data_IF_674093624345
#
_entry.id   IF_674093624345
#
_cell.length_a   1.000
_cell.length_b   1.000
_cell.length_c   1.000
_cell.angle_alpha   90.00
_cell.angle_beta   90.00
_cell.angle_gamma   90.00
#
_symmetry.space_group_name_H-M   'P 1'
#
loop_
_entity.id
_entity.type
_entity.pdbx_description
1 polymer ?
#
# COMPACT_ATOMS: atom_id res chain seq x y z
N UNK A 1 15.08 -1.21 -26.59
CA UNK A 1 14.72 -0.03 -25.64
C UNK A 1 16.00 -0.17 -25.41
N UNK A 2 16.80 1.42 -24.38
CA UNK A 2 17.15 0.76 -23.92
C UNK A 2 16.65 1.40 -21.70
N UNK A 3 16.42 1.02 -21.14
CA UNK A 3 15.61 1.26 -19.90
C UNK A 3 16.70 1.67 -18.63
N UNK A 4 16.58 3.24 -18.23
CA UNK A 4 17.43 3.29 -17.12
C UNK A 4 17.44 2.86 -15.75
N UNK A 5 18.07 2.52 -15.09
CA UNK A 5 17.71 2.04 -13.30
C UNK A 5 16.94 3.18 -12.97
N UNK A 6 15.66 2.35 -12.56
CA UNK A 6 14.59 2.56 -11.81
C UNK A 6 15.16 3.85 -10.55
N UNK A 7 14.45 5.19 -10.52
CA UNK A 7 14.95 5.49 -9.41
C UNK A 7 14.88 5.55 -7.80
N UNK A 8 15.84 6.01 -6.98
CA UNK A 8 16.13 5.66 -5.53
C UNK A 8 15.07 5.84 -5.01
N UNK A 9 14.47 5.35 -4.11
CA UNK A 9 13.87 5.73 -2.56
C UNK A 9 14.55 5.74 -1.65
N UNK A 10 14.55 6.97 -0.95
CA UNK A 10 15.57 7.35 0.23
C UNK A 10 14.58 8.07 1.21
N UNK A 11 15.22 7.62 2.68
CA UNK A 11 14.99 8.70 3.58
C UNK A 11 15.72 10.15 3.76
N UNK A 12 15.11 11.02 4.53
CA UNK A 12 15.99 12.34 4.83
C UNK A 12 17.42 12.26 5.48
N UNK A 13 17.75 11.32 5.91
CA UNK A 13 19.11 10.49 6.40
C UNK A 13 19.89 10.27 5.46
N UNK A 14 19.39 9.41 4.15
CA UNK A 14 20.47 9.20 3.38
C UNK A 14 20.01 7.61 3.19
N UNK A 15 19.07 6.81 4.38
CA UNK A 15 19.05 5.74 4.09
C UNK A 15 18.21 5.36 2.90
N UNK A 16 18.85 4.17 1.99
CA UNK A 16 18.12 3.91 0.72
C UNK A 16 16.89 2.84 1.71
N UNK A 17 15.73 2.97 0.82
CA UNK A 17 14.89 2.00 0.98
C UNK A 17 13.90 1.09 0.00
N UNK A 18 14.77 1.72 -1.49
CA UNK A 18 14.54 0.39 -2.30
C UNK A 18 15.48 1.37 -3.59
N UNK A 19 15.93 0.45 -4.53
CA UNK A 19 17.21 0.22 -5.07
C UNK A 19 16.90 -0.38 -6.20
N UNK A 20 18.13 -0.77 -7.00
CA UNK A 20 17.90 -1.61 -7.96
C UNK A 20 19.53 -2.35 -7.66
N UNK A 21 19.23 -4.42 -7.65
CA UNK A 21 20.36 -4.95 -7.95
C UNK A 21 20.60 -5.53 -9.33
N UNK A 22 21.54 -5.52 -9.31
CA UNK A 22 21.87 -6.66 -10.69
C UNK A 22 21.77 -7.94 -10.43
N UNK A 23 21.08 -9.09 -10.94
CA UNK A 23 21.04 -9.86 -11.10
C UNK A 23 21.16 -10.62 -12.42
N UNK A 24 21.33 -11.90 -12.75
CA UNK A 24 21.61 -12.68 -13.72
C UNK A 24 20.65 -13.78 -14.25
N UNK A 25 19.92 -13.58 -15.39
CA UNK A 25 18.72 -14.52 -16.07
C UNK A 25 19.12 -15.74 -17.09
N UNK A 26 18.54 -16.16 -17.07
CA UNK A 26 18.83 -16.75 -18.66
C UNK A 26 17.84 -17.13 -19.41
N UNK A 27 18.18 -16.93 -20.97
CA UNK A 27 17.09 -16.78 -21.36
C UNK A 27 17.17 -17.85 -23.09
N UNK A 28 16.58 -17.83 -23.51
CA UNK A 28 16.83 -18.25 -25.19
C UNK A 28 15.97 -18.07 -26.03
N UNK A 29 16.48 -17.54 -27.56
CA UNK A 29 15.81 -16.99 -28.55
C UNK A 29 14.63 -17.87 -28.72
N UNK A 30 13.71 -17.00 -29.24
CA UNK A 30 12.32 -17.55 -29.51
C UNK A 30 12.19 -18.89 -30.61
N UNK A 31 13.33 -18.35 -31.90
CA UNK A 31 13.76 -19.48 -32.95
C UNK A 31 13.85 -20.54 -32.47
N UNK A 32 15.10 -20.59 -32.23
CA UNK A 32 15.59 -22.03 -31.07
C UNK A 32 14.97 -22.89 -30.21
N UNK A 33 13.22 -22.17 -29.56
CA UNK A 33 13.36 -22.51 -28.32
C UNK A 33 12.85 -24.34 -28.86
N UNK A 34 12.11 -24.59 -29.73
CA UNK A 34 11.20 -25.60 -30.22
C UNK A 34 13.10 -27.10 -29.98
N UNK A 35 13.46 -26.20 -30.82
CA UNK A 35 14.98 -27.06 -31.80
C UNK A 35 15.61 -27.62 -29.79
N UNK A 36 15.69 -27.09 -29.34
CA UNK A 36 16.64 -26.46 -28.23
C UNK A 36 16.16 -27.55 -27.34
N UNK A 37 15.35 -28.27 -27.24
CA UNK A 37 14.29 -28.95 -26.15
C UNK A 37 15.40 -29.68 -24.97
N UNK A 38 16.42 -30.44 -25.32
CA UNK A 38 17.38 -31.06 -24.79
C UNK A 38 18.13 -30.35 -24.22
N UNK A 39 18.78 -29.02 -24.44
CA UNK A 39 19.04 -28.37 -23.63
C UNK A 39 18.29 -27.66 -22.49
N UNK A 40 16.93 -27.34 -22.64
CA UNK A 40 16.54 -26.94 -22.06
C UNK A 40 16.28 -27.97 -20.69
N UNK A 41 15.74 -29.36 -21.06
CA UNK A 41 15.85 -30.20 -20.35
C UNK A 41 17.46 -30.16 -19.22
N UNK A 42 18.18 -30.48 -19.82
CA UNK A 42 19.44 -30.47 -19.10
C UNK A 42 19.83 -29.54 -18.43
N UNK A 43 19.03 -28.00 -18.74
CA UNK A 43 19.66 -26.78 -17.95
C UNK A 43 18.73 -27.00 -16.67
N UNK A 44 17.09 -27.07 -16.45
CA UNK A 44 16.57 -27.92 -15.54
C UNK A 44 17.17 -29.04 -14.45
N UNK A 45 17.72 -29.89 -15.33
CA UNK A 45 18.17 -31.08 -14.45
C UNK A 45 19.53 -30.83 -13.51
N UNK A 46 20.57 -30.25 -14.51
CA UNK A 46 22.09 -30.15 -14.33
C UNK A 46 22.51 -28.73 -13.36
N UNK A 47 21.69 -27.52 -13.66
CA UNK A 47 22.23 -26.31 -13.71
C UNK A 47 21.49 -25.54 -12.34
N UNK A 48 19.80 -25.99 -12.67
CA UNK A 48 18.71 -25.25 -11.81
C UNK A 48 18.50 -25.73 -9.98
N UNK A 49 18.17 -25.32 -9.63
CA UNK A 49 17.74 -25.87 -8.08
C UNK A 49 16.62 -26.82 -8.41
N UNK A 50 16.43 -27.45 -7.43
CA UNK A 50 15.02 -28.92 -8.25
C UNK A 50 14.04 -28.26 -7.67
N UNK A 51 13.59 -27.31 -6.72
CA UNK A 51 12.63 -26.16 -6.76
C UNK A 51 12.26 -25.18 -7.79
N UNK A 52 12.64 -25.54 -9.13
CA UNK A 52 12.64 -24.76 -9.98
C UNK A 52 11.85 -25.89 -11.04
N UNK A 53 10.42 -25.13 -11.53
CA UNK A 53 9.90 -25.84 -12.60
C UNK A 53 10.06 -25.38 -13.82
N UNK A 54 9.87 -25.89 -15.15
CA UNK A 54 9.53 -25.38 -16.28
C UNK A 54 8.08 -24.89 -16.38
N UNK A 55 8.04 -23.66 -16.85
CA UNK A 55 6.30 -22.87 -16.97
C UNK A 55 6.05 -23.50 -18.50
N UNK A 56 5.07 -24.62 -18.57
CA UNK A 56 4.62 -24.73 -20.01
C UNK A 56 4.12 -23.89 -20.71
N UNK A 57 3.39 -22.55 -19.96
CA UNK A 57 2.52 -21.36 -20.81
C UNK A 57 3.96 -20.85 -21.58
N UNK A 58 4.68 -20.58 -21.38
CA UNK A 58 5.86 -19.92 -21.84
C UNK A 58 5.92 -20.65 -23.44
N UNK A 59 5.44 -21.79 -23.66
CA UNK A 59 5.01 -22.44 -24.80
C UNK A 59 3.97 -21.68 -26.03
N UNK A 60 3.38 -21.01 -25.51
CA UNK A 60 2.38 -19.96 -26.03
C UNK A 60 2.95 -18.48 -26.70
N UNK A 61 3.91 -18.38 -26.56
CA UNK A 61 4.55 -16.95 -26.39
C UNK A 61 5.03 -16.95 -27.81
N UNK A 62 4.11 -16.32 -28.97
CA UNK A 62 4.52 -16.26 -30.00
C UNK A 62 5.32 -14.83 -30.88
N UNK A 63 5.29 -13.67 -30.01
CA UNK A 63 5.93 -12.53 -30.36
C UNK A 63 6.80 -12.30 -29.60
N UNK A 64 7.64 -12.89 -28.82
CA UNK A 64 8.74 -12.20 -28.12
C UNK A 64 10.12 -13.01 -28.88
N UNK A 65 11.11 -12.17 -28.85
CA UNK A 65 12.19 -11.94 -29.51
C UNK A 65 13.12 -13.46 -28.57
N UNK A 66 13.23 -13.01 -27.20
CA UNK A 66 13.75 -13.53 -26.09
C UNK A 66 12.53 -14.62 -25.26
N UNK A 67 12.98 -15.57 -25.37
CA UNK A 67 11.65 -16.94 -24.13
C UNK A 67 13.25 -16.73 -22.68
N UNK A 68 12.34 -16.33 -21.73
CA UNK A 68 12.98 -16.54 -20.09
C UNK A 68 13.06 -17.74 -19.78
N UNK A 69 14.23 -18.10 -19.44
CA UNK A 69 13.81 -19.56 -18.55
C UNK A 69 14.10 -19.40 -16.99
N UNK A 70 14.99 -18.68 -17.09
CA UNK A 70 15.03 -18.27 -15.40
C UNK A 70 15.41 -16.55 -15.51
N UNK A 71 14.75 -15.41 -14.18
CA UNK A 71 15.04 -14.56 -14.02
C UNK A 71 15.85 -14.25 -13.08
N UNK A 72 16.31 -14.78 -12.51
CA UNK A 72 16.65 -14.62 -11.30
C UNK A 72 17.83 -15.73 -10.68
N UNK A 73 19.20 -16.56 -10.86
CA UNK A 73 19.87 -16.87 -11.02
C UNK A 73 20.83 -16.91 -9.23
N UNK A 74 20.76 -18.17 -8.66
CA UNK A 74 21.55 -18.07 -7.65
C UNK A 74 22.35 -17.78 -7.87
N UNK A 75 24.15 -17.86 -7.04
CA UNK A 75 24.96 -17.55 -7.31
C UNK A 75 25.64 -19.58 -7.64
N UNK A 76 24.83 -20.57 -6.94
CA UNK A 76 25.44 -21.72 -7.05
C UNK A 76 24.98 -21.99 -8.34
N UNK A 77 23.66 -21.72 -8.92
CA UNK A 77 23.20 -21.98 -10.21
C UNK A 77 24.18 -21.23 -11.10
N UNK A 78 24.47 -20.09 -11.15
CA UNK A 78 24.75 -19.56 -11.75
C UNK A 78 26.30 -20.53 -12.37
N UNK A 79 27.40 -20.44 -10.97
CA UNK A 79 28.25 -21.39 -10.79
C UNK A 79 28.53 -22.66 -12.26
N UNK A 80 26.91 -23.34 -11.60
CA UNK A 80 26.85 -24.67 -12.65
C UNK A 80 26.10 -24.11 -14.02
N UNK A 81 25.55 -22.79 -14.06
CA UNK A 81 25.68 -22.71 -15.51
C UNK A 81 27.13 -22.33 -16.08
N UNK A 82 28.37 -21.72 -15.83
CA UNK A 82 29.31 -21.34 -16.21
C UNK A 82 29.86 -22.56 -17.03
N UNK A 83 30.02 -23.65 -15.64
CA UNK A 83 30.83 -25.03 -16.08
C UNK A 83 29.81 -25.87 -17.36
N UNK A 84 28.36 -25.37 -17.21
CA UNK A 84 27.70 -26.19 -18.35
C UNK A 84 27.50 -25.58 -19.20
N UNK A 85 27.87 -24.52 -19.87
CA UNK A 85 27.48 -23.52 -20.95
C UNK A 85 28.02 -23.72 -22.44
N UNK A 86 28.77 -24.48 -22.44
CA UNK A 86 29.03 -25.11 -24.03
C UNK A 86 28.03 -26.33 -23.62
N UNK A 87 27.73 -26.57 -23.14
CA UNK A 87 26.77 -27.97 -23.36
C UNK A 87 25.34 -27.67 -23.84
N UNK A 88 25.13 -26.48 -23.59
CA UNK A 88 24.03 -25.60 -23.93
C UNK A 88 23.46 -24.41 -24.85
N UNK A 89 24.79 -24.27 -25.40
CA UNK A 89 25.13 -23.06 -26.05
C UNK A 89 23.32 -22.16 -26.45
N UNK A 90 22.77 -22.53 -26.80
CA UNK A 90 21.30 -21.92 -26.87
C UNK A 90 20.79 -21.10 -25.58
N UNK A 91 21.12 -21.36 -24.68
CA UNK A 91 20.70 -20.84 -23.48
C UNK A 91 22.04 -19.35 -23.30
N UNK A 92 21.69 -18.50 -22.93
CA UNK A 92 22.09 -17.33 -22.90
C UNK A 92 21.87 -16.63 -21.74
N UNK A 93 22.86 -16.15 -20.77
CA UNK A 93 23.21 -15.36 -19.33
C UNK A 93 22.69 -14.05 -20.03
N UNK A 94 22.21 -13.55 -19.48
CA UNK A 94 22.12 -11.97 -19.36
C UNK A 94 21.20 -11.47 -18.07
N UNK A 95 22.50 -10.00 -17.72
CA UNK A 95 22.04 -9.63 -16.88
C UNK A 95 21.01 -8.64 -16.65
N UNK A 96 20.42 -8.43 -15.70
CA UNK A 96 18.91 -7.40 -15.60
C UNK A 96 19.20 -6.54 -14.01
N UNK A 97 18.64 -5.32 -14.25
CA UNK A 97 17.95 -5.05 -13.04
C UNK A 97 16.96 -5.63 -12.45
N UNK A 98 17.02 -5.68 -10.75
CA UNK A 98 16.02 -6.05 -10.28
C UNK A 98 16.03 -5.18 -9.36
N UNK A 99 14.14 -4.76 -8.63
CA UNK A 99 14.19 -3.71 -7.66
C UNK A 99 14.20 -4.34 -6.25
N UNK A 100 14.99 -4.00 -5.50
CA UNK A 100 15.37 -4.49 -3.94
C UNK A 100 14.86 -3.16 -3.06
N UNK A 101 13.84 -4.32 -1.86
CA UNK A 101 13.74 -3.62 -0.78
C UNK A 101 14.81 -3.62 0.52
N UNK A 102 16.63 -3.13 0.57
CA UNK A 102 16.84 -3.84 1.74
C UNK A 102 16.62 -4.30 3.11
N UNK A 103 15.69 -3.31 3.41
CA UNK A 103 15.01 -3.25 4.84
C UNK A 103 13.51 -4.24 4.94
N UNK A 104 13.10 -5.34 3.36
CA UNK A 104 12.40 -6.40 3.14
C UNK A 104 11.02 -5.46 3.66
N UNK A 105 9.82 -6.07 4.63
CA UNK A 105 9.10 -5.45 5.04
C UNK A 105 8.61 -4.09 5.36
N UNK A 106 9.69 -3.74 6.22
CA UNK A 106 9.17 -2.49 7.16
C UNK A 106 8.76 -1.43 6.81
N UNK A 107 8.87 -0.99 4.99
CA UNK A 107 7.91 -0.33 4.09
C UNK A 107 7.55 -0.48 3.16
N UNK A 108 6.73 -1.76 3.33
CA UNK A 108 6.01 -2.88 2.03
C UNK A 108 4.95 -2.10 1.78
N UNK A 109 4.09 -1.30 2.56
CA UNK A 109 2.46 -0.85 2.32
C UNK A 109 2.95 1.06 2.00
N UNK A 110 4.07 1.59 2.07
CA UNK A 110 4.54 2.79 1.90
C UNK A 110 5.01 2.78 0.32
N UNK A 111 6.12 1.46 -0.04
CA UNK A 111 6.65 1.83 -1.29
C UNK A 111 6.08 0.71 -2.18
N UNK A 112 5.33 0.07 -1.91
CA UNK A 112 5.03 -1.52 -2.09
C UNK A 112 5.65 -2.06 -3.26
N UNK A 113 4.89 -2.58 -4.54
CA UNK A 113 5.77 -3.55 -5.07
C UNK A 113 5.39 -3.55 -6.74
N UNK A 114 6.59 -3.98 -7.41
CA UNK A 114 6.47 -4.29 -9.30
C UNK A 114 5.71 -5.36 -9.26
N UNK A 115 4.90 -5.59 -10.40
CA UNK A 115 4.33 -6.48 -10.95
C UNK A 115 4.51 -6.72 -12.05
N UNK A 116 4.79 -7.70 -13.69
CA UNK A 116 4.21 -7.41 -14.66
C UNK A 116 2.47 -7.02 -15.08
N UNK A 117 2.76 -6.27 -16.02
CA UNK A 117 1.69 -5.73 -16.44
C UNK A 117 0.45 -6.78 -16.66
N UNK A 118 -0.84 -6.30 -16.30
CA UNK A 118 -1.99 -7.26 -16.30
C UNK A 118 -2.72 -7.06 -18.29
N UNK A 119 -3.51 -8.05 -18.42
CA UNK A 119 -4.00 -7.70 -19.83
C UNK A 119 -4.95 -6.25 -19.33
N UNK A 120 -5.61 -6.05 -18.36
CA UNK A 120 -6.45 -4.32 -18.33
C UNK A 120 -5.76 -3.62 -18.15
N UNK A 121 -3.96 -3.45 -17.64
CA UNK A 121 -3.45 -2.66 -17.66
C UNK A 121 -2.55 -2.53 -19.33
N UNK A 122 -2.92 -3.22 -19.85
CA UNK A 122 -2.44 -3.50 -20.99
C UNK A 122 -3.52 -2.60 -22.47
N UNK A 123 -4.36 -2.81 -21.82
CA UNK A 123 -5.46 -1.65 -22.98
C UNK A 123 -5.36 0.23 -22.98
N UNK A 124 -4.46 0.80 -21.75
CA UNK A 124 -4.52 1.61 -21.20
C UNK A 124 -2.88 2.45 -21.41
N UNK A 125 -2.26 1.39 -21.20
CA UNK A 125 -0.34 1.50 -21.41
C UNK A 125 0.29 1.23 -23.25
N UNK A 126 1.00 2.21 -23.22
CA UNK A 126 1.29 2.58 -24.59
C UNK A 126 2.29 1.30 -24.89
N UNK A 127 2.85 0.74 -25.88
CA UNK A 127 3.68 -0.70 -25.89
C UNK A 127 5.22 -0.03 -26.40
N UNK A 128 5.23 0.65 -26.92
CA UNK A 128 6.08 1.74 -26.76
C UNK A 128 7.23 1.94 -25.71
N UNK A 129 6.20 2.48 -24.34
CA UNK A 129 6.34 2.62 -23.07
C UNK A 129 6.76 1.86 -22.09
N UNK A 130 6.15 0.40 -22.87
CA UNK A 130 6.06 -0.67 -21.52
C UNK A 130 5.92 -1.92 -22.59
N UNK A 131 6.99 -2.46 -22.97
CA UNK A 131 7.06 -3.61 -23.75
C UNK A 131 6.30 -4.79 -22.84
N UNK A 132 6.11 -6.13 -23.44
CA UNK A 132 5.43 -6.83 -22.80
C UNK A 132 6.07 -7.45 -21.39
N UNK A 133 6.96 -7.86 -21.58
CA UNK A 133 7.59 -7.99 -20.11
C UNK A 133 8.06 -7.01 -19.06
N UNK A 134 7.51 -5.61 -19.26
CA UNK A 134 7.86 -4.43 -18.33
C UNK A 134 6.90 -5.09 -17.29
N UNK A 135 8.09 -4.60 -15.91
CA UNK A 135 7.43 -4.57 -14.83
C UNK A 135 6.89 -2.84 -14.20
N UNK A 136 5.30 -2.53 -13.37
CA UNK A 136 5.22 -1.43 -13.53
C UNK A 136 5.08 -1.51 -11.81
N UNK A 137 4.97 -0.54 -10.77
CA UNK A 137 4.16 -0.20 -9.94
C UNK A 137 2.73 -0.97 -9.83
N UNK A 138 2.71 -1.43 -8.67
CA UNK A 138 1.24 -2.34 -8.35
C UNK A 138 0.35 -1.11 -7.57
N UNK A 139 0.61 -1.24 -6.41
CA UNK A 139 0.32 -0.57 -5.46
C UNK A 139 1.93 0.69 -4.63
N UNK A 140 1.47 1.53 -3.70
CA UNK A 140 2.23 2.26 -2.66
C UNK A 140 3.06 2.81 -4.14
N UNK A 141 4.03 3.48 -3.42
CA UNK A 141 4.85 4.74 -4.17
C UNK A 141 5.29 4.13 -5.28
N UNK A 142 5.41 2.94 -5.56
CA UNK A 142 5.95 2.55 -6.77
C UNK A 142 4.94 2.86 -7.65
N UNK A 143 3.54 2.61 -7.82
CA UNK A 143 2.35 2.91 -8.64
C UNK A 143 2.23 4.28 -8.62
N UNK A 144 2.11 5.21 -7.57
CA UNK A 144 1.88 6.59 -7.58
C UNK A 144 2.72 7.73 -8.24
N UNK A 145 3.98 7.19 -7.82
CA UNK A 145 5.32 7.87 -8.76
C UNK A 145 5.63 7.15 -9.63
N UNK A 146 5.32 5.99 -10.33
CA UNK A 146 5.35 5.38 -11.94
C UNK A 146 6.51 6.04 -12.32
N UNK A 147 5.56 7.64 -13.03
CA UNK A 147 6.36 7.87 -13.91
C UNK A 147 7.66 8.73 -13.76
N UNK A 148 7.67 8.83 -12.36
CA UNK A 148 8.81 9.64 -11.84
C UNK A 148 10.18 8.82 -11.87
N UNK A 149 9.61 7.54 -10.98
CA UNK A 149 10.80 6.54 -10.64
C UNK A 149 11.06 5.62 -11.71
N UNK A 150 10.26 5.59 -13.21
CA UNK A 150 10.59 4.72 -14.21
C UNK A 150 12.10 5.33 -14.91
N UNK A 151 11.46 6.96 -15.21
CA UNK A 151 12.31 7.52 -16.34
C UNK A 151 11.73 7.14 -17.45
N UNK A 152 12.50 7.43 -18.43
CA UNK A 152 12.43 7.68 -20.07
C UNK A 152 13.42 6.42 -20.79
N UNK A 153 13.19 5.36 -21.52
CA UNK A 153 13.62 4.78 -22.15
C UNK A 153 14.40 5.46 -23.35
N UNK A 154 15.70 4.93 -23.84
CA UNK A 154 16.30 5.94 -24.54
C UNK A 154 16.07 4.66 -25.90
N UNK A 155 16.75 4.49 -27.11
CA UNK A 155 16.84 3.59 -28.48
C UNK A 155 17.77 3.30 -28.68
N UNK A 156 18.01 2.18 -29.06
CA UNK A 156 19.15 1.89 -29.81
C UNK A 156 18.82 1.19 -31.04
N UNK A 157 19.19 1.69 -31.48
CA UNK A 157 18.97 1.32 -33.51
C UNK A 157 20.37 0.31 -34.01
N UNK A 158 19.81 -0.97 -34.27
CA UNK A 158 21.21 -1.92 -34.42
C UNK A 158 20.73 -2.59 -35.71
N UNK A 159 21.91 -2.49 -36.32
CA UNK A 159 22.19 -3.34 -37.17
C UNK A 159 22.35 -4.68 -37.03
N UNK A 160 21.32 -5.61 -37.85
CA UNK A 160 21.47 -6.90 -37.64
C UNK A 160 21.87 -8.22 -38.99
N UNK A 161 22.65 -9.32 -38.73
CA UNK A 161 22.86 -10.17 -40.14
C UNK A 161 21.65 -11.32 -39.85
N UNK A 162 21.45 -11.87 -40.90
CA UNK A 162 20.10 -12.35 -41.26
C UNK A 162 20.18 -13.65 -40.29
N UNK A 163 21.04 -13.83 -39.11
CA UNK A 163 20.99 -14.68 -38.60
C UNK A 163 20.67 -14.09 -36.57
N UNK A 164 20.49 -12.63 -36.93
CA UNK A 164 20.21 -11.78 -36.07
C UNK A 164 21.04 -11.48 -34.90
N UNK A 165 22.43 -11.64 -35.12
CA UNK A 165 23.63 -11.22 -34.72
C UNK A 165 23.89 -9.92 -35.08
N UNK A 166 24.30 -8.73 -33.95
CA UNK A 166 24.98 -7.08 -33.93
C UNK A 166 25.83 -7.04 -34.86
N UNK A 167 25.35 -6.37 -35.69
CA UNK A 167 26.81 -6.21 -36.79
C UNK A 167 27.01 -4.90 -36.47
N UNK A 168 26.40 -3.35 -36.19
CA UNK A 168 26.89 -2.83 -35.61
C UNK A 168 25.69 -1.68 -35.36
N UNK A 169 25.88 -0.89 -34.48
CA UNK A 169 25.21 0.28 -33.94
C UNK A 169 24.81 1.51 -34.67
N UNK A 170 23.09 1.70 -35.05
CA UNK A 170 23.16 2.82 -36.42
C UNK A 170 23.09 3.94 -35.25
N UNK A 171 22.11 4.24 -34.19
CA UNK A 171 21.51 5.14 -33.86
C UNK A 171 21.67 4.84 -32.26
N UNK A 172 22.16 5.24 -31.42
CA UNK A 172 21.53 5.64 -30.08
C UNK A 172 21.10 6.88 -29.59
N UNK A 173 20.15 6.66 -28.53
CA UNK A 173 19.39 7.63 -28.08
C UNK A 173 19.78 7.66 -26.03
N UNK A 174 20.20 7.91 -25.18
CA UNK A 174 20.28 8.08 -23.86
C UNK A 174 19.18 7.96 -23.42
N UNK A 175 18.86 7.21 -22.20
CA UNK A 175 17.54 6.98 -21.80
C UNK A 175 17.49 8.48 -21.19
N UNK A 176 16.88 8.82 -20.45
CA UNK A 176 16.21 9.96 -19.61
C UNK A 176 16.49 9.20 -17.92
N UNK A 177 16.94 10.22 -17.02
CA UNK A 177 17.20 9.83 -15.53
C UNK A 177 16.00 10.41 -15.39
N UNK A 178 15.41 8.50 -14.15
CA UNK A 178 14.60 8.67 -13.90
C UNK A 178 15.07 9.49 -12.32
N UNK A 179 13.98 10.27 -11.34
CA UNK A 179 13.75 10.81 -10.15
C UNK A 179 13.88 10.21 -9.23
N UNK A 180 14.75 10.45 -8.33
CA UNK A 180 14.83 10.06 -6.74
C UNK A 180 13.64 10.15 -5.88
N UNK A 181 13.39 9.22 -5.24
CA UNK A 181 12.21 9.89 -3.65
C UNK A 181 12.80 10.17 -2.46
N UNK A 182 12.33 11.35 -1.86
CA UNK A 182 13.15 11.20 -0.51
C UNK A 182 11.54 11.72 0.38
N UNK A 183 11.19 10.95 1.25
CA UNK A 183 10.33 10.53 2.41
C UNK A 183 10.57 11.27 3.86
N UNK A 184 9.63 11.38 4.04
CA UNK A 184 9.71 12.27 5.43
C UNK A 184 9.89 11.41 6.41
N UNK A 185 9.28 9.79 6.84
CA UNK A 185 9.56 9.12 7.50
C UNK A 185 11.09 8.70 8.30
N UNK A 186 10.96 8.84 9.24
CA UNK A 186 11.50 8.17 10.34
C UNK A 186 12.02 6.45 10.63
N UNK A 187 13.20 6.48 10.37
CA UNK A 187 13.31 5.01 9.84
C UNK A 187 13.18 4.02 11.51
N UNK A 188 14.09 5.16 12.72
CA UNK A 188 13.98 4.55 14.11
C UNK A 188 12.45 4.47 14.34
N UNK A 189 11.47 5.31 14.78
CA UNK A 189 10.02 4.83 14.66
C UNK A 189 9.32 3.89 14.17
N UNK A 190 9.62 4.50 12.55
CA UNK A 190 8.64 3.17 11.69
C UNK A 190 8.72 1.63 12.51
N UNK A 191 10.47 1.33 12.48
CA UNK A 191 10.90 -0.28 13.08
C UNK A 191 10.54 -0.50 14.65
N UNK A 192 10.54 0.70 15.93
CA UNK A 192 9.42 0.71 16.51
C UNK A 192 8.52 0.09 16.68
N UNK A 193 6.94 1.26 15.87
CA UNK A 193 5.92 0.68 15.90
C UNK A 193 5.59 -0.41 14.66
N UNK A 194 6.46 -0.70 13.84
CA UNK A 194 6.28 -2.26 13.19
C UNK A 194 6.57 -3.50 14.40
N UNK A 195 7.88 -3.56 15.03
CA UNK A 195 8.21 -4.32 16.12
C UNK A 195 6.90 -4.26 17.35
N UNK A 196 6.23 -3.37 17.78
CA UNK A 196 5.01 -3.08 18.62
C UNK A 196 3.80 -3.62 17.90
N UNK A 197 3.66 -3.48 16.48
CA UNK A 197 2.68 -4.23 16.58
C UNK A 197 2.36 -5.63 15.82
N UNK A 198 3.46 -6.13 16.05
CA UNK A 198 4.21 -7.48 15.61
C UNK A 198 2.95 -8.56 15.45
N UNK A 199 2.47 -9.44 14.83
CA UNK A 199 1.51 -10.46 15.22
C UNK A 199 -0.15 -9.56 15.15
N UNK A 200 -0.33 -8.62 15.84
CA UNK A 200 -1.55 -8.02 15.66
C UNK A 200 -2.04 -7.17 14.39
N UNK A 201 -3.90 -7.02 14.27
CA UNK A 201 -4.08 -6.27 12.72
C UNK A 201 -4.10 -4.96 13.31
N UNK A 202 -3.29 -3.77 12.74
CA UNK A 202 -3.53 -2.59 12.84
C UNK A 202 -2.91 -2.12 12.66
N UNK A 203 -2.75 -0.47 12.68
CA UNK A 203 -1.96 0.46 11.67
C UNK A 203 -1.17 1.26 12.97
N UNK A 204 -0.26 2.36 12.89
CA UNK A 204 0.14 3.35 13.34
C UNK A 204 0.66 3.91 12.14
N UNK A 205 0.09 5.53 12.51
CA UNK A 205 0.31 6.86 12.07
C UNK A 205 1.23 8.01 12.83
N UNK A 206 2.41 8.44 12.30
CA UNK A 206 2.43 9.80 13.04
C UNK A 206 3.17 11.00 12.15
N UNK A 207 2.52 11.73 12.79
CA UNK A 207 2.80 13.25 11.96
C UNK A 207 3.61 14.01 13.43
N UNK A 208 4.11 15.02 12.25
CA UNK A 208 4.70 15.79 12.74
C UNK A 208 3.44 17.23 13.10
N UNK A 209 3.04 17.64 14.16
CA UNK A 209 1.81 18.93 13.78
C UNK A 209 2.59 20.26 13.25
N UNK A 210 3.56 20.75 13.45
CA UNK A 210 4.26 21.95 12.78
C UNK A 210 3.97 21.71 11.47
N UNK A 211 4.60 20.67 10.42
CA UNK A 211 5.40 20.25 9.16
C UNK A 211 3.56 19.77 8.33
N UNK A 212 2.77 19.26 9.25
CA UNK A 212 2.07 18.03 8.49
C UNK A 212 2.76 16.54 8.18
N UNK A 213 4.14 16.66 7.97
CA UNK A 213 5.58 15.47 7.95
C UNK A 213 4.79 14.12 8.45
N UNK A 214 4.64 13.25 7.78
CA UNK A 214 4.62 11.65 8.35
C UNK A 214 5.94 11.49 8.35
N UNK A 215 6.00 10.79 10.33
CA UNK A 215 7.04 10.18 10.60
C UNK A 215 7.02 8.32 10.17
N UNK A 216 6.01 8.23 10.78
CA UNK A 216 5.70 7.05 10.72
C UNK A 216 4.25 6.60 9.93
N UNK A 217 4.31 5.70 9.26
CA UNK A 217 3.16 5.10 7.97
C UNK A 217 3.37 3.24 8.34
N UNK A 218 2.40 2.31 9.15
CA UNK A 218 2.74 1.33 9.53
C UNK A 218 1.47 0.67 9.35
N UNK A 219 1.33 -0.15 8.74
CA UNK A 219 0.33 -1.55 8.56
C UNK A 219 0.54 -2.56 8.81
N UNK A 220 -0.20 -3.39 9.35
CA UNK A 220 0.38 -4.67 10.27
C UNK A 220 -1.14 -5.46 9.92
N UNK A 221 -0.87 -6.93 9.60
CA UNK A 221 0.48 -7.78 8.71
C UNK A 221 0.91 -6.96 7.75
N UNK A 222 1.76 -6.73 7.30
CA UNK A 222 2.40 -6.87 6.40
C UNK A 222 3.49 -7.48 5.62
N UNK A 223 4.07 -7.55 4.35
CA UNK A 223 4.56 -8.61 3.39
C UNK A 223 6.00 -8.17 3.16
N UNK A 224 7.01 -9.55 2.46
CA UNK A 224 7.96 -8.91 1.72
C UNK A 224 8.12 -8.38 0.25
N UNK A 225 8.00 -7.31 -0.01
CA UNK A 225 8.06 -6.63 -1.41
C UNK A 225 8.90 -7.66 -2.18
N UNK A 226 10.39 -7.52 -1.47
CA UNK A 226 11.36 -8.78 -2.49
C UNK A 226 10.95 -9.85 -3.29
N UNK A 227 9.71 -10.60 -2.54
CA UNK A 227 8.84 -12.19 -3.01
C UNK A 227 8.02 -11.41 -4.45
N UNK A 228 7.76 -10.56 -4.89
CA UNK A 228 6.74 -10.34 -5.45
C UNK A 228 7.64 -9.56 -7.08
N UNK A 229 8.83 -8.62 -6.92
CA UNK A 229 9.53 -8.33 -7.44
C UNK A 229 10.66 -8.80 -8.09
N UNK A 230 9.69 -9.28 -9.18
CA UNK A 230 10.99 -10.07 -9.92
C UNK A 230 10.26 -11.72 -10.79
N UNK A 231 9.46 -11.89 -9.48
CA UNK A 231 8.83 -13.55 -9.23
C UNK A 231 7.86 -13.50 -10.14
N UNK A 232 7.58 -14.28 -11.09
CA UNK A 232 6.55 -15.02 -12.00
C UNK A 232 5.29 -15.65 -10.65
N UNK A 233 5.95 -16.37 -9.48
CA UNK A 233 4.74 -17.07 -8.66
C UNK A 233 4.54 -16.48 -7.14
N UNK A 234 5.53 -15.39 -7.16
CA UNK A 234 5.22 -14.62 -5.46
C UNK A 234 3.79 -14.04 -5.20
N UNK A 235 3.00 -13.97 -5.92
CA UNK A 235 1.90 -14.29 -4.88
C UNK A 235 0.98 -15.43 -4.35
N UNK A 236 1.70 -16.78 -5.52
CA UNK A 236 1.05 -17.93 -4.73
C UNK A 236 2.00 -18.54 -3.95
N UNK A 237 2.63 -17.52 -3.29
CA UNK A 237 3.56 -17.91 -1.85
C UNK A 237 3.16 -16.63 -0.73
N UNK A 238 2.29 -16.39 -1.21
CA UNK A 238 2.26 -14.87 0.26
C UNK A 238 0.04 -15.34 -0.26
N UNK A 239 -0.15 -16.28 -0.68
CA UNK A 239 -2.02 -16.53 -0.72
C UNK A 239 -2.14 -17.54 0.49
N UNK A 240 -0.88 -18.41 1.06
CA UNK A 240 -1.62 -18.95 2.52
C UNK A 240 -1.52 -17.91 3.55
N UNK A 241 -1.45 -16.79 3.46
CA UNK A 241 -1.69 -15.83 4.43
C UNK A 241 -3.09 -14.79 4.21
N UNK A 242 -4.23 -15.13 3.27
CA UNK A 242 -5.17 -14.25 2.34
C UNK A 242 -6.18 -13.59 3.55
N UNK A 243 -6.57 -14.67 4.92
CA UNK A 243 -7.09 -14.51 5.72
C UNK A 243 -6.86 -13.48 6.86
N UNK A 244 -5.44 -13.09 6.77
CA UNK A 244 -5.04 -11.92 7.43
C UNK A 244 -4.26 -10.53 6.77
N UNK A 245 -4.86 -10.36 5.25
CA UNK A 245 -5.03 -9.69 4.27
C UNK A 245 -4.10 -9.02 4.26
N UNK A 246 -2.73 -9.07 4.26
CA UNK A 246 -1.41 -8.85 4.41
C UNK A 246 -1.26 -7.57 3.34
N UNK A 247 -1.75 -7.49 1.78
CA UNK A 247 -1.85 -6.31 1.11
C UNK A 247 -2.52 -5.50 1.59
N UNK A 248 -3.31 -5.31 2.25
CA UNK A 248 -4.49 -4.04 2.80
C UNK A 248 -3.90 -3.27 3.44
N UNK A 249 -3.41 -2.15 3.16
CA UNK A 249 -2.96 -1.02 3.81
C UNK A 249 -4.26 -0.07 4.71
N UNK A 250 -4.26 -0.89 6.27
CA UNK A 250 -4.71 -0.22 7.17
C UNK A 250 -4.60 0.97 7.53
N UNK A 251 -3.13 1.59 7.52
CA UNK A 251 -2.85 2.71 7.62
C UNK A 251 -3.94 3.99 6.39
N UNK A 252 -4.41 3.71 5.54
CA UNK A 252 -4.47 4.76 4.46
C UNK A 252 -5.76 3.71 4.25
N UNK A 253 -6.57 2.86 4.05
CA UNK A 253 -7.26 2.30 3.50
C UNK A 253 -8.58 1.37 4.62
N UNK A 254 -7.93 1.45 6.04
CA UNK A 254 -8.66 1.04 7.13
C UNK A 254 -9.90 1.96 7.20
N UNK A 255 -11.49 1.19 7.30
CA UNK A 255 -12.19 2.29 7.79
C UNK A 255 -13.04 2.15 9.34
N UNK A 256 -12.32 2.71 10.34
CA UNK A 256 -12.31 3.07 11.89
C UNK A 256 -13.36 3.70 12.78
N UNK A 257 -14.20 3.27 13.31
CA UNK A 257 -14.91 4.15 14.16
C UNK A 257 -13.88 5.07 14.96
N UNK A 258 -13.93 5.90 14.96
CA UNK A 258 -13.16 7.02 15.90
C UNK A 258 -13.34 6.93 17.44
N UNK A 259 -14.63 6.43 18.02
CA UNK A 259 -14.60 6.27 19.02
C UNK A 259 -14.15 7.78 19.63
N UNK A 260 -13.94 6.91 21.60
CA UNK A 260 -13.77 8.50 22.19
C UNK A 260 -12.60 9.58 21.95
N UNK A 261 -12.07 9.16 21.08
CA UNK A 261 -11.11 10.29 19.98
C UNK A 261 -11.88 11.39 19.75
N UNK A 262 -13.00 11.20 19.33
CA UNK A 262 -14.06 12.17 18.43
C UNK A 262 -14.17 13.10 19.69
N UNK A 263 -14.71 12.85 21.04
CA UNK A 263 -15.25 13.64 22.21
C UNK A 263 -14.48 15.09 22.37
N UNK A 264 -13.10 15.22 21.88
CA UNK A 264 -12.63 16.62 22.01
C UNK A 264 -13.31 17.43 20.88
N UNK A 265 -13.89 16.79 20.01
CA UNK A 265 -14.28 17.79 18.66
C UNK A 265 -15.55 17.94 19.01
N UNK A 266 -16.31 17.06 19.71
CA UNK A 266 -17.78 17.33 20.34
C UNK A 266 -17.78 18.57 21.09
N UNK A 267 -17.02 17.78 21.90
CA UNK A 267 -16.55 19.46 23.57
C UNK A 267 -16.29 20.69 22.70
N UNK A 268 -15.24 20.52 21.65
CA UNK A 268 -15.63 22.32 21.09
C UNK A 268 -16.34 22.25 20.70
N UNK A 269 -17.06 21.96 19.60
CA UNK A 269 -18.42 22.22 18.90
C UNK A 269 -19.58 22.71 20.28
N UNK A 270 -19.71 22.21 20.83
CA UNK A 270 -20.42 22.81 22.33
C UNK A 270 -20.36 24.02 23.08
N UNK A 271 -18.70 24.36 23.22
CA UNK A 271 -18.03 25.31 23.03
C UNK A 271 -18.92 26.58 22.88
N UNK A 272 -18.38 26.13 21.31
CA UNK A 272 -18.52 27.36 19.74
C UNK A 272 -19.63 27.41 19.59
N UNK A 273 -21.19 26.72 19.61
CA UNK A 273 -22.19 26.79 19.61
C UNK A 273 -23.24 27.23 21.24
N UNK A 274 -22.17 27.68 22.22
CA UNK A 274 -22.24 27.96 23.63
C UNK A 274 -23.51 27.04 24.37
N UNK A 275 -23.49 25.82 24.14
CA UNK A 275 -24.77 24.68 24.80
C UNK A 275 -24.04 24.33 26.13
N UNK A 276 -22.61 24.29 26.05
CA UNK A 276 -22.05 24.13 27.31
C UNK A 276 -21.06 24.99 27.45
N UNK A 277 -20.28 25.58 28.65
CA UNK A 277 -19.27 26.04 29.25
C UNK A 277 -18.54 25.35 29.70
N UNK A 278 -17.35 25.65 29.87
CA UNK A 278 -16.02 25.10 30.98
C UNK A 278 -16.81 24.41 32.43
N UNK A 279 -17.98 25.27 32.60
CA UNK A 279 -18.43 24.90 34.06
C UNK A 279 -19.76 24.06 34.35
N UNK A 280 -20.09 23.64 32.85
CA UNK A 280 -21.32 22.51 32.58
C UNK A 280 -21.25 21.70 33.21
N UNK A 281 -22.03 21.26 34.09
CA UNK A 281 -22.43 19.90 34.64
C UNK A 281 -23.20 19.42 34.22
N UNK A 282 -23.27 18.10 33.86
CA UNK A 282 -23.99 16.48 34.05
C UNK A 282 -23.91 15.74 34.74
N UNK A 283 -24.54 15.09 35.22
CA UNK A 283 -25.05 14.08 36.11
C UNK A 283 -24.57 12.85 35.66
N UNK A 284 -23.49 11.97 35.15
CA UNK A 284 -23.58 10.66 35.41
C UNK A 284 -23.88 9.92 35.79
N UNK A 285 -24.77 8.71 35.74
CA UNK A 285 -25.40 7.80 36.35
C UNK A 285 -24.97 6.76 35.80
N UNK A 286 -24.05 6.57 34.75
CA UNK A 286 -23.76 4.93 33.62
C UNK A 286 -24.84 5.67 32.99
N UNK A 287 -25.78 5.94 32.30
CA UNK A 287 -26.44 5.78 31.08
C UNK A 287 -27.48 7.58 30.89
N UNK A 288 -27.68 7.31 29.86
CA UNK A 288 -28.37 8.37 29.31
C UNK A 288 -29.71 8.38 29.02
N UNK A 289 -30.72 8.64 28.73
CA UNK A 289 -32.33 8.35 28.28
C UNK A 289 -32.67 9.72 27.94
N UNK A 290 -33.93 10.18 26.66
CA UNK A 290 -34.18 11.42 26.24
C UNK A 290 -35.50 11.50 26.73
N UNK A 291 -36.30 10.52 27.29
CA UNK A 291 -37.30 10.26 28.33
C UNK A 291 -37.24 9.17 29.02
N UNK A 292 -37.93 9.13 30.25
CA UNK A 292 -38.21 8.26 31.06
C UNK A 292 -38.47 6.94 31.50
N UNK A 293 -39.35 6.57 30.05
CA UNK A 293 -39.52 5.71 29.16
C UNK A 293 -38.45 5.21 28.19
N UNK A 294 -37.79 5.68 27.43
CA UNK A 294 -36.77 5.42 26.90
C UNK A 294 -35.26 4.61 26.57
N UNK A 295 -34.96 4.61 25.51
CA UNK A 295 -33.79 3.44 25.37
C UNK A 295 -32.55 4.47 26.32
N UNK A 296 -32.38 3.38 27.25
CA UNK A 296 -30.69 3.49 27.45
C UNK A 296 -29.83 3.49 27.05
N UNK A 297 -28.74 4.58 27.34
CA UNK A 297 -27.84 4.84 26.20
C UNK A 297 -26.98 4.17 27.74
N UNK A 298 -26.04 3.31 27.33
CA UNK A 298 -25.43 2.99 28.54
C UNK A 298 -23.99 3.74 28.40
N UNK A 299 -23.14 4.17 29.34
CA UNK A 299 -21.52 4.37 29.73
C UNK A 299 -20.81 3.29 29.79
N UNK A 300 -19.62 3.45 29.55
CA UNK A 300 -18.73 1.98 29.78
C UNK A 300 -18.40 1.74 31.43
N UNK A 301 -18.87 3.53 31.77
CA UNK A 301 -19.04 2.99 33.93
C UNK A 301 -20.35 2.62 34.01
N UNK A 302 -20.64 1.52 34.76
CA UNK A 302 -22.01 1.24 35.21
C UNK A 302 -22.90 2.15 36.20
N UNK A 303 -21.63 2.31 37.05
CA UNK A 303 -22.09 3.74 38.09
C UNK A 303 -22.55 5.26 37.96
N UNK A 304 -21.80 5.05 37.13
CA UNK A 304 -21.57 6.74 35.90
C UNK A 304 -20.21 7.37 36.74
N UNK A 305 -19.88 8.47 36.60
CA UNK A 305 -18.89 9.29 37.04
C UNK A 305 -19.41 10.56 38.13
N UNK A 306 -20.61 10.23 38.45
CA UNK A 306 -21.70 11.31 39.40
C UNK A 306 -21.51 12.70 38.64
N UNK A 307 -21.02 13.94 39.07
CA UNK A 307 -21.02 15.34 38.64
C UNK A 307 -19.38 15.64 37.73
N UNK A 308 -19.69 15.96 36.26
CA UNK A 308 -18.93 15.84 34.80
C UNK A 308 -19.01 17.15 34.57
N UNK A 309 -18.04 17.83 34.31
CA UNK A 309 -18.03 18.89 33.65
C UNK A 309 -16.88 18.35 32.53
N UNK A 310 -16.94 19.57 31.34
CA UNK A 310 -16.16 18.98 29.82
C UNK A 310 -14.61 18.65 30.34
N UNK A 311 -14.24 19.13 31.19
CA UNK A 311 -12.65 18.64 31.65
C UNK A 311 -12.15 17.05 31.69
N UNK A 312 -13.68 17.07 33.34
CA UNK A 312 -14.05 15.67 33.64
C UNK A 312 -14.04 14.64 32.75
N UNK A 313 -15.05 15.18 31.75
CA UNK A 313 -15.45 14.07 30.87
C UNK A 313 -14.85 14.27 29.74
N UNK A 314 -13.46 14.34 29.31
CA UNK A 314 -12.29 14.05 28.12
C UNK A 314 -11.89 13.27 29.27
N UNK A 315 -11.30 13.60 30.38
CA UNK A 315 -9.95 12.98 31.13
C UNK A 315 -10.64 11.13 31.59
N UNK A 316 -11.69 11.59 32.33
CA UNK A 316 -12.75 10.24 32.52
C UNK A 316 -13.15 9.26 31.03
N UNK A 317 -13.57 9.83 29.96
CA UNK A 317 -14.17 9.52 28.98
C UNK A 317 -15.36 9.66 29.41
N UNK A 318 -16.32 10.48 29.56
CA UNK A 318 -18.04 9.48 29.93
C UNK A 318 -18.74 10.35 28.73
N UNK A 319 -18.83 8.88 28.71
CA UNK A 319 -19.90 8.69 27.48
C UNK A 319 -21.05 9.36 27.75
N UNK A 320 -21.72 9.66 29.11
CA UNK A 320 -23.19 10.05 29.25
C UNK A 320 -22.92 12.12 29.23
N UNK A 321 -21.95 12.08 29.34
CA UNK A 321 -21.75 13.68 29.51
C UNK A 321 -21.54 13.80 27.85
N UNK A 322 -21.32 13.22 26.63
CA UNK A 322 -21.21 13.22 25.35
C UNK A 322 -22.69 13.01 24.60
N UNK A 323 -23.17 12.04 24.93
CA UNK A 323 -24.71 11.75 24.79
C UNK A 323 -25.53 13.18 24.93
N UNK A 324 -25.25 13.20 26.38
CA UNK A 324 -26.42 14.45 26.20
C UNK A 324 -25.92 15.40 25.41
N UNK A 325 -24.30 15.99 25.25
CA UNK A 325 -24.28 17.06 24.34
C UNK A 325 -24.71 16.84 23.37
N UNK A 326 -24.13 15.51 22.42
CA UNK A 326 -24.67 15.48 21.26
C UNK A 326 -26.55 14.99 21.05
N UNK A 327 -27.18 14.96 21.81
CA UNK A 327 -28.36 15.25 21.82
C UNK A 327 -28.94 16.67 21.55
N UNK A 328 -28.48 17.48 22.21
CA UNK A 328 -28.44 19.03 22.53
C UNK A 328 -28.16 19.38 20.68
N UNK A 329 -27.21 18.99 20.45
CA UNK A 329 -26.62 19.07 18.85
C UNK A 329 -27.10 18.49 17.96
N UNK A 330 -27.45 19.08 16.66
CA UNK A 330 -27.82 18.71 15.32
C UNK A 330 -26.97 17.48 14.62
N UNK A 331 -26.80 16.30 14.11
CA UNK A 331 -26.53 16.22 13.22
C UNK A 331 -26.18 17.28 11.60
N UNK A 332 -26.34 17.92 11.46
CA UNK A 332 -26.26 18.75 10.51
C UNK A 332 -25.13 19.54 10.96
N UNK A 333 -24.85 20.10 11.96
CA UNK A 333 -23.98 20.94 12.86
C UNK A 333 -22.58 19.99 13.21
N UNK A 334 -22.65 19.02 13.21
CA UNK A 334 -21.87 17.83 13.99
C UNK A 334 -21.38 17.58 12.39
N UNK A 335 -21.32 17.37 11.40
CA UNK A 335 -21.18 16.73 10.29
C UNK A 335 -20.58 18.03 9.77
N UNK A 336 -21.09 19.30 9.67
CA UNK A 336 -20.75 20.26 9.25
C UNK A 336 -18.79 21.03 10.03
N UNK A 337 -19.11 20.86 11.68
CA UNK A 337 -18.21 21.15 12.23
C UNK A 337 -17.03 20.29 11.75
N UNK A 338 -16.75 18.66 11.60
CA UNK A 338 -16.43 17.93 11.60
C UNK A 338 -15.36 18.13 10.33
N UNK A 339 -16.04 18.22 9.37
CA UNK A 339 -15.94 18.83 8.21
C UNK A 339 -14.43 19.33 8.14
N UNK A 340 -15.27 20.63 8.78
CA UNK A 340 -13.83 21.73 8.75
C UNK A 340 -12.39 21.20 9.26
N UNK A 341 -12.64 19.95 9.63
CA UNK A 341 -11.43 19.24 10.41
C UNK A 341 -10.40 17.98 9.68
N UNK A 342 -11.55 17.72 8.16
CA UNK A 342 -11.28 16.98 7.34
C UNK A 342 -12.05 15.64 7.31
N UNK A 343 -12.58 15.25 8.08
CA UNK A 343 -13.18 13.83 8.56
C UNK A 343 -14.44 13.84 6.99
N UNK A 344 -14.72 13.05 6.68
CA UNK A 344 -15.14 12.29 5.51
C UNK A 344 -14.73 12.81 4.08
N UNK A 345 -13.07 13.52 4.29
CA UNK A 345 -12.67 13.85 3.17
C UNK A 345 -10.94 12.91 2.96
N UNK A 346 -10.31 13.26 1.77
CA UNK A 346 -9.08 12.04 1.69
C UNK A 346 -7.68 13.23 1.88
N UNK A 347 -6.93 12.80 2.62
CA UNK A 347 -5.82 13.48 3.30
C UNK A 347 -4.95 13.87 1.95
N UNK A 348 -5.19 13.36 0.84
CA UNK A 348 -4.22 13.52 -0.11
C UNK A 348 -2.79 13.01 -0.39
N UNK A 349 -2.72 12.20 1.04
CA UNK A 349 -1.14 11.26 1.00
C UNK A 349 -0.58 10.88 -0.82
N UNK A 350 0.54 11.19 -0.88
CA UNK A 350 1.06 10.56 -2.63
C UNK A 350 1.19 9.07 -2.38
N UNK A 351 -0.14 8.53 -1.79
CA UNK A 351 -0.02 7.06 -2.53
C UNK A 351 -1.53 6.65 -2.60
N UNK A 352 -1.51 5.64 -3.35
CA UNK A 352 -3.09 5.05 -3.67
C UNK A 352 -4.00 4.27 -2.91
N UNK A 353 -5.31 4.54 -3.56
CA UNK A 353 -5.94 4.07 -2.61
C UNK A 353 -6.37 4.29 -1.36
N UNK A 354 -6.17 5.26 -0.75
CA UNK A 354 -6.67 5.98 -0.35
C UNK A 354 -8.35 5.98 0.26
N UNK A 355 -8.66 5.55 1.32
CA UNK A 355 -10.17 5.37 1.54
C UNK A 355 -10.79 6.99 2.29
N UNK A 356 -11.37 7.28 1.14
CA UNK A 356 -12.65 8.31 2.19
C UNK A 356 -13.57 8.00 2.81
N UNK A 357 -13.23 8.55 4.44
CA UNK A 357 -13.74 8.45 5.74
C UNK A 357 -15.35 8.43 5.47
N UNK A 358 -15.90 7.94 6.10
CA UNK A 358 -17.53 8.33 6.50
C UNK A 358 -18.10 9.31 7.39
N UNK A 359 -18.12 10.39 7.05
CA UNK A 359 -19.04 11.14 7.84
C UNK A 359 -20.67 11.08 7.41
N UNK A 360 -21.36 10.83 8.46
CA UNK A 360 -22.16 10.63 8.06
C UNK A 360 -23.49 11.98 8.74
N UNK A 361 -24.04 11.79 7.23
CA UNK A 361 -25.44 13.25 7.24
C UNK A 361 -27.00 12.51 7.42
N UNK A 362 -28.25 13.33 7.21
CA UNK A 362 -29.15 12.97 6.73
C UNK A 362 -29.12 12.27 5.58
N UNK A 363 -28.92 13.07 4.39
CA UNK A 363 -28.91 12.66 3.29
C UNK A 363 -27.98 11.62 2.91
N UNK A 364 -27.06 11.08 3.69
CA UNK A 364 -25.90 9.97 3.38
C UNK A 364 -26.57 9.07 4.05
N UNK A 365 -27.46 9.05 5.43
CA UNK A 365 -28.06 8.10 5.32
C UNK A 365 -29.12 7.55 4.61
N UNK A 366 -29.88 8.03 4.43
CA UNK A 366 -31.03 7.73 3.39
C UNK A 366 -30.70 7.79 2.02
N UNK A 367 -29.88 8.14 1.05
CA UNK A 367 -29.23 7.39 -0.02
C UNK A 367 -28.41 5.76 0.73
N UNK A 368 -27.65 5.52 1.59
CA UNK A 368 -27.22 4.41 1.50
C UNK A 368 -27.79 3.62 2.38
N UNK A 369 -28.27 3.71 3.43
CA UNK A 369 -29.09 2.88 4.48
C UNK A 369 -30.98 2.53 3.57
N UNK A 370 -31.24 4.10 3.33
CA UNK A 370 -32.60 3.51 3.12
C UNK A 370 -33.74 4.12 4.30
N UNK A 371 -33.64 4.74 5.32
CA UNK A 371 -33.99 4.83 6.56
C UNK A 371 -33.49 6.28 7.07
N UNK A 372 -34.73 7.28 7.58
CA UNK A 372 -34.52 8.58 8.09
C UNK A 372 -33.64 7.94 9.12
N UNK A 373 -32.70 9.51 9.50
CA UNK A 373 -32.31 9.76 10.59
C UNK A 373 -32.83 10.31 11.85
N UNK A 374 -32.32 9.69 13.06
CA UNK A 374 -33.02 9.51 14.50
C UNK A 374 -31.52 10.50 15.16
N UNK A 375 -32.94 11.20 16.33
CA UNK A 375 -31.84 11.80 17.78
C UNK A 375 -30.58 10.49 17.72
N UNK A 376 -31.15 9.07 18.36
CA UNK A 376 -30.11 8.00 18.44
C UNK A 376 -29.17 8.10 17.56
N UNK A 377 -29.50 8.21 16.84
CA UNK A 377 -28.16 8.13 15.56
C UNK A 377 -27.05 9.30 15.96
N UNK A 378 -27.32 10.35 15.90
CA UNK A 378 -26.75 11.44 16.30
C UNK A 378 -25.90 11.25 18.03
N UNK A 379 -26.80 10.72 19.09
CA UNK A 379 -26.43 10.23 20.31
C UNK A 379 -25.02 9.57 20.18
N UNK A 380 -25.06 8.41 19.05
CA UNK A 380 -24.16 7.06 18.62
C UNK A 380 -22.67 8.34 18.29
N UNK A 381 -23.43 8.71 17.45
CA UNK A 381 -21.66 10.11 16.48
C UNK A 381 -21.20 10.85 17.75
N UNK A 382 -21.77 11.18 18.87
CA UNK A 382 -21.64 11.90 19.79
C UNK A 382 -19.90 11.24 20.58
N UNK A 383 -19.90 10.22 20.72
CA UNK A 383 -19.37 9.33 21.16
C UNK A 383 -18.36 8.61 20.14
N UNK A 384 -18.22 8.93 19.23
CA UNK A 384 -18.02 8.28 17.78
C UNK A 384 -17.78 6.77 17.26
N UNK A 385 -19.28 6.50 17.41
CA UNK A 385 -19.89 5.36 16.81
C UNK A 385 -20.96 5.64 16.29
N UNK A 386 -21.82 4.25 15.88
CA UNK A 386 -22.51 4.39 14.82
C UNK A 386 -22.21 4.09 13.54
N UNK A 387 -22.22 5.16 12.12
CA UNK A 387 -21.88 5.52 11.10
C UNK A 387 -20.89 6.76 10.50
N UNK A 388 -19.93 6.82 11.80
CA UNK A 388 -18.83 7.52 11.72
C UNK A 388 -17.84 6.74 11.33
N UNK A 389 -16.83 6.64 10.24
CA UNK A 389 -15.37 6.17 10.42
C UNK A 389 -13.78 7.41 10.12
#
# INVERSE_FOLDING_TARGET
PIYPARGLIRLEDGTVIAENIVTQGLYIKSKLFKTSRDQIEKLYNQVLDESRTFDQQKLQIKDEEKIWLVKNLSEKELARYEVQKNTIPSIKLEAKLKRYLPHRNLFSHVIGHLGLISSNERLTLSRAEYPSDSYIGKVGLEKSSEKLLKGTAGISLLEVDVYGNKVREIQRTTPDKPSNITLTLDFKLQKIAQEELANRRGAVVALDPMTGFIKVLVSSPDYNPNILNGSENGLSVLQTSMEEAPFFNRAISGLYPPASTIKPFIGLLGLEEKIINETTIVEDKGFFQLSEEGRKYRGWKEDGHGKVNLNKAIVESSDVYFYELASKLTIDRISSFLLEFGFGEISGIDLTNESKSILPTRNWKLGNIGEAWFVGDTINIGIGQGYIS
#
